data_IF_185958046778
#
_entry.id   IF_185958046778
#
_cell.length_a   1.000
_cell.length_b   1.000
_cell.length_c   1.000
_cell.angle_alpha   90.00
_cell.angle_beta   90.00
_cell.angle_gamma   90.00
#
_symmetry.space_group_name_H-M   'P 1'
#
loop_
_entity.id
_entity.type
_entity.pdbx_description
1 polymer ?
#
# COMPACT_ATOMS: atom_id res chain seq x y z
N UNK A 1 33.69 1.25 10.81
CA UNK A 1 34.68 2.14 12.04
C UNK A 1 34.71 3.06 12.15
N UNK A 2 35.96 3.10 11.62
CA UNK A 2 36.71 4.21 11.22
C UNK A 2 36.04 6.27 10.88
N UNK A 3 34.84 6.06 9.85
CA UNK A 3 33.99 6.86 9.44
C UNK A 3 33.18 7.29 11.20
N UNK A 4 32.55 5.92 11.21
CA UNK A 4 31.72 6.50 12.50
C UNK A 4 32.60 7.02 13.78
N UNK A 5 33.85 6.98 13.93
CA UNK A 5 34.59 7.22 15.36
C UNK A 5 34.79 8.72 15.02
N UNK A 6 35.55 9.13 13.71
CA UNK A 6 35.50 10.46 13.46
C UNK A 6 34.25 11.13 13.30
N UNK A 7 33.24 11.27 13.03
CA UNK A 7 32.18 11.41 13.80
C UNK A 7 31.54 12.10 14.85
N UNK A 8 31.69 11.06 15.77
CA UNK A 8 31.65 11.08 16.84
C UNK A 8 32.61 11.90 17.74
N UNK A 9 34.13 11.68 17.58
CA UNK A 9 35.13 12.60 17.77
C UNK A 9 35.21 14.37 17.46
N UNK A 10 33.96 14.77 16.27
CA UNK A 10 33.72 15.75 15.70
C UNK A 10 32.86 16.31 16.33
N UNK A 11 31.46 15.70 16.79
CA UNK A 11 30.35 16.27 16.80
C UNK A 11 30.05 15.98 18.44
N UNK A 12 30.60 14.71 19.09
CA UNK A 12 30.58 13.95 20.46
C UNK A 12 29.27 13.75 20.29
N UNK A 13 28.24 14.22 21.53
CA UNK A 13 26.27 13.88 21.66
C UNK A 13 25.92 14.24 20.59
N UNK A 14 26.50 15.59 20.14
CA UNK A 14 25.47 15.60 19.26
C UNK A 14 25.70 15.34 17.63
N UNK A 15 26.46 13.94 17.67
CA UNK A 15 26.77 13.71 16.24
C UNK A 15 24.93 12.93 15.47
N UNK A 16 23.91 12.59 16.09
CA UNK A 16 22.79 11.81 15.49
C UNK A 16 22.44 13.40 15.52
N UNK A 17 22.04 14.40 16.05
CA UNK A 17 21.21 15.41 15.47
C UNK A 17 21.76 16.21 14.44
N UNK A 18 22.91 16.48 14.22
CA UNK A 18 23.84 16.91 13.16
C UNK A 18 23.35 15.84 11.79
N UNK A 19 23.58 14.39 12.35
CA UNK A 19 22.90 13.40 11.07
C UNK A 19 21.43 13.86 10.55
N UNK A 20 20.39 13.77 11.41
CA UNK A 20 19.44 14.31 11.18
C UNK A 20 18.89 15.80 10.76
N UNK A 21 19.29 16.36 11.55
CA UNK A 21 18.76 18.26 11.52
C UNK A 21 20.04 19.11 10.62
N UNK A 22 21.36 18.79 10.77
CA UNK A 22 22.21 19.62 9.72
C UNK A 22 23.19 18.64 9.06
N UNK A 23 23.15 17.76 7.87
CA UNK A 23 24.12 17.13 7.40
C UNK A 23 25.06 17.69 6.46
N UNK A 24 24.60 19.09 6.41
CA UNK A 24 25.68 19.43 5.25
C UNK A 24 27.27 20.16 6.62
N UNK A 25 26.71 19.95 7.64
CA UNK A 25 28.15 20.03 8.71
C UNK A 25 29.09 18.63 8.52
N UNK A 26 28.28 17.42 8.13
CA UNK A 26 29.53 16.25 8.15
C UNK A 26 31.02 16.76 6.76
N UNK A 27 30.85 17.71 6.41
CA UNK A 27 31.77 18.29 5.54
C UNK A 27 33.52 19.02 6.61
N UNK A 28 32.70 19.14 7.85
CA UNK A 28 33.66 19.65 8.97
C UNK A 28 34.36 18.46 9.59
N UNK A 29 34.17 17.00 8.93
CA UNK A 29 34.80 15.92 9.68
C UNK A 29 36.07 15.92 8.73
N UNK A 30 37.19 15.62 9.11
CA UNK A 30 38.59 15.74 8.86
C UNK A 30 38.12 14.19 7.51
N UNK A 31 38.83 14.71 6.63
CA UNK A 31 39.22 13.64 5.60
C UNK A 31 37.83 12.96 4.93
N UNK A 32 36.32 13.98 5.47
CA UNK A 32 35.43 12.97 4.61
C UNK A 32 35.13 13.85 3.65
N UNK A 33 35.01 12.94 2.51
CA UNK A 33 34.48 13.93 1.00
C UNK A 33 33.14 14.22 0.97
N UNK A 34 33.22 15.52 0.11
CA UNK A 34 31.46 15.52 0.29
C UNK A 34 30.48 14.32 -0.32
N UNK A 35 31.08 14.26 -1.37
CA UNK A 35 30.45 12.81 -2.08
C UNK A 35 29.77 11.92 -0.79
N UNK A 36 30.79 11.27 -0.02
CA UNK A 36 30.71 10.50 1.15
C UNK A 36 29.97 11.18 2.34
N UNK A 37 29.85 12.19 2.41
CA UNK A 37 29.02 12.89 3.61
C UNK A 37 27.76 12.78 2.99
N UNK A 38 27.25 13.31 1.98
CA UNK A 38 25.83 13.32 1.08
C UNK A 38 25.33 11.63 1.49
N UNK A 39 26.40 10.66 1.16
CA UNK A 39 25.83 9.52 0.92
C UNK A 39 25.08 8.64 2.56
N UNK A 40 26.19 9.53 3.38
CA UNK A 40 25.99 8.57 4.45
C UNK A 40 24.84 9.34 5.29
N UNK A 41 24.52 10.81 5.05
CA UNK A 41 23.44 11.53 5.26
C UNK A 41 22.19 10.97 4.74
N UNK A 42 22.38 10.06 3.48
CA UNK A 42 21.06 9.80 2.56
C UNK A 42 21.06 8.57 3.56
N UNK A 43 21.73 7.91 3.69
CA UNK A 43 21.67 6.42 4.50
C UNK A 43 20.81 6.49 5.60
N UNK A 44 21.90 7.64 6.83
CA UNK A 44 21.24 7.56 7.65
C UNK A 44 19.58 8.39 7.96
N UNK A 45 19.08 9.35 6.98
CA UNK A 45 17.94 9.80 7.21
C UNK A 45 16.87 8.78 6.42
N UNK A 46 17.39 7.48 5.76
CA UNK A 46 16.37 6.46 5.15
C UNK A 46 16.01 5.69 6.75
N UNK A 47 17.45 5.42 7.24
CA UNK A 47 17.56 4.42 8.27
C UNK A 47 16.59 4.99 9.23
N UNK A 48 16.55 6.27 9.61
CA UNK A 48 15.67 7.26 10.41
C UNK A 48 14.19 7.14 9.97
N UNK A 49 14.16 7.45 9.22
CA UNK A 49 12.35 7.76 8.62
C UNK A 49 11.95 6.37 8.49
N UNK A 50 12.47 4.88 8.32
CA UNK A 50 12.07 3.45 8.51
C UNK A 50 11.86 3.72 9.73
N UNK A 51 12.98 3.93 10.91
CA UNK A 51 12.87 3.60 12.18
C UNK A 51 11.58 4.79 12.69
N UNK A 52 11.20 5.54 12.19
CA UNK A 52 10.25 6.26 12.79
C UNK A 52 9.12 5.81 12.31
N UNK A 53 8.62 5.46 11.03
CA UNK A 53 7.67 4.68 10.30
C UNK A 53 7.36 3.64 11.29
N UNK A 54 8.43 2.59 11.54
CA UNK A 54 8.29 1.55 12.49
C UNK A 54 7.45 1.58 13.81
N UNK A 55 7.84 2.96 14.41
CA UNK A 55 7.19 3.51 15.85
C UNK A 55 5.76 3.89 15.62
N UNK A 56 5.45 4.56 14.24
CA UNK A 56 4.35 4.82 13.92
C UNK A 56 3.57 3.73 13.46
N UNK A 57 3.73 2.82 12.87
CA UNK A 57 2.80 1.80 12.40
C UNK A 57 2.64 0.39 13.28
N UNK A 58 3.93 0.36 14.25
CA UNK A 58 4.26 -0.88 15.19
C UNK A 58 2.84 -0.23 16.12
N UNK A 59 1.87 0.56 16.45
CA UNK A 59 1.12 0.59 17.42
C UNK A 59 -0.10 0.26 16.98
N UNK A 60 -0.24 -0.25 15.33
CA UNK A 60 -1.36 -0.82 14.53
C UNK A 60 -1.12 -1.93 14.55
N UNK A 61 0.28 -3.00 15.00
CA UNK A 61 0.20 -3.66 14.66
C UNK A 61 1.08 -4.57 13.49
N UNK A 62 1.58 -3.27 13.20
CA UNK A 62 2.41 -3.92 11.53
C UNK A 62 3.58 -4.02 11.60
N UNK A 63 4.46 -5.05 11.04
CA UNK A 63 5.29 -5.28 11.52
C UNK A 63 6.66 -4.69 10.58
N UNK A 64 8.03 -4.92 11.35
CA UNK A 64 8.77 -4.65 10.68
C UNK A 64 8.94 -4.71 9.75
N UNK A 65 8.84 -5.85 8.77
CA UNK A 65 8.81 -5.85 7.53
C UNK A 65 8.47 -5.53 6.89
N UNK A 66 6.72 -5.66 6.79
CA UNK A 66 5.79 -4.70 6.29
C UNK A 66 5.88 -3.63 6.50
N UNK A 67 6.62 -2.98 7.38
CA UNK A 67 7.07 -1.58 7.29
C UNK A 67 7.97 -1.26 6.22
N UNK A 68 9.17 -1.73 5.95
CA UNK A 68 9.98 -2.10 5.33
C UNK A 68 9.98 -2.35 3.42
N UNK A 69 8.59 -3.00 3.61
CA UNK A 69 7.67 -2.51 2.38
C UNK A 69 7.19 -1.65 1.87
N UNK A 70 6.13 -1.05 2.59
CA UNK A 70 5.75 0.14 3.10
C UNK A 70 6.75 1.44 2.75
N UNK A 71 8.00 1.39 3.20
CA UNK A 71 8.97 2.50 2.61
C UNK A 71 9.37 2.19 1.24
N UNK A 72 9.60 0.94 1.12
CA UNK A 72 10.10 0.78 -0.36
C UNK A 72 9.07 1.12 -1.08
N UNK A 73 8.06 0.94 -1.14
CA UNK A 73 7.05 1.25 -2.25
C UNK A 73 5.97 3.05 -1.97
N UNK A 74 6.55 3.10 -0.83
CA UNK A 74 6.34 4.86 -0.94
C UNK A 74 7.14 5.69 -0.65
N UNK A 75 8.17 5.67 -0.01
CA UNK A 75 9.57 6.10 0.13
C UNK A 75 9.51 7.06 1.52
N UNK A 76 9.93 8.12 1.24
CA UNK A 76 9.91 9.37 2.18
C UNK A 76 8.38 9.40 2.60
N UNK A 77 7.57 9.73 1.63
CA UNK A 77 6.20 10.31 1.56
C UNK A 77 5.09 8.82 2.28
N UNK A 78 5.68 7.85 2.67
CA UNK A 78 4.92 6.84 3.34
C UNK A 78 3.94 7.25 4.15
N UNK A 79 4.14 8.11 5.35
CA UNK A 79 3.19 8.85 6.25
C UNK A 79 1.96 10.24 5.57
N UNK A 80 2.40 10.48 4.25
CA UNK A 80 1.56 10.91 3.64
C UNK A 80 0.59 10.30 3.10
N UNK A 81 1.25 9.04 2.13
CA UNK A 81 -0.14 7.99 1.73
C UNK A 81 -1.21 7.65 2.67
N UNK A 82 0.28 6.90 3.47
CA UNK A 82 -1.25 6.58 5.17
C UNK A 82 -2.25 7.15 5.16
N UNK A 83 -2.20 8.71 5.14
CA UNK A 83 -2.73 9.58 6.02
C UNK A 83 -4.16 9.68 5.14
N UNK A 84 -3.78 9.87 3.79
CA UNK A 84 -4.87 10.31 2.54
C UNK A 84 -5.34 9.11 2.34
N UNK A 85 -4.95 7.78 2.32
CA UNK A 85 -5.83 6.36 2.14
C UNK A 85 -4.83 5.41 2.71
N UNK A 86 -5.17 4.43 3.75
CA UNK A 86 -4.68 3.56 4.85
C UNK A 86 -5.03 2.43 3.91
N UNK A 87 -6.05 1.85 3.08
CA UNK A 87 -6.47 0.99 2.30
C UNK A 87 -5.11 0.28 1.18
N UNK A 88 -4.58 1.54 0.69
CA UNK A 88 -3.59 1.22 -0.10
C UNK A 88 -1.94 0.27 0.52
N UNK A 89 -2.62 0.12 1.60
CA UNK A 89 -1.60 -1.20 2.55
C UNK A 89 -1.74 -2.62 2.04
N UNK A 90 -3.39 -2.67 1.50
CA UNK A 90 -4.04 -3.91 0.74
C UNK A 90 -3.52 -4.15 -0.31
N UNK A 91 -3.12 -3.27 -1.04
CA UNK A 91 -2.11 -3.23 -2.52
C UNK A 91 -0.89 -4.25 -2.33
N UNK A 92 -0.48 -4.76 -3.40
CA UNK A 92 0.38 -5.26 -3.85
C UNK A 92 1.81 -3.85 -3.85
N UNK A 93 2.98 -4.44 -3.57
CA UNK A 93 3.64 -5.73 -2.93
C UNK A 93 3.26 -5.73 -1.43
N UNK A 94 2.68 -5.56 -0.44
CA UNK A 94 2.52 -5.36 0.85
C UNK A 94 1.16 -5.82 1.48
N UNK A 95 0.36 -6.35 0.58
CA UNK A 95 -0.64 -7.06 0.76
C UNK A 95 -1.23 -7.14 2.64
N UNK A 96 -1.69 -6.14 3.35
CA UNK A 96 -2.08 -6.06 4.37
C UNK A 96 -3.42 -6.63 4.37
N UNK A 97 -3.87 -7.46 5.21
CA UNK A 97 -4.98 -7.42 5.58
C UNK A 97 -6.27 -6.09 5.72
N UNK A 98 -7.44 -6.40 4.99
CA UNK A 98 -8.65 -5.20 4.95
C UNK A 98 -8.83 -4.73 6.71
N UNK A 99 -8.96 -5.93 7.63
CA UNK A 99 -9.40 -5.31 9.09
C UNK A 99 -7.78 -4.59 9.67
N UNK A 100 -6.87 -5.02 9.39
CA UNK A 100 -6.01 -4.39 9.83
C UNK A 100 -5.56 -2.92 9.05
N UNK A 101 -5.64 -2.49 7.93
CA UNK A 101 -5.80 -1.52 7.43
C UNK A 101 -7.22 -0.37 7.72
N UNK A 102 -8.70 -1.32 7.75
CA UNK A 102 -9.76 -0.22 8.86
C UNK A 102 -9.00 -0.10 9.60
N UNK A 103 -8.37 -0.86 10.74
CA UNK A 103 -8.19 -0.41 12.32
C UNK A 103 -7.07 0.48 12.21
N UNK A 104 -6.25 0.73 11.17
CA UNK A 104 -5.31 1.57 10.93
C UNK A 104 -5.99 3.25 10.64
N UNK A 105 -7.20 3.34 9.28
CA UNK A 105 -7.94 3.88 9.53
C UNK A 105 -9.05 4.48 10.21
N UNK A 106 -9.42 4.00 10.66
CA UNK A 106 -10.16 4.18 12.16
C UNK A 106 -9.59 4.59 13.13
N UNK A 107 -8.19 4.60 13.54
CA UNK A 107 -7.55 4.81 14.67
C UNK A 107 -6.73 6.33 14.35
N UNK A 108 -6.23 6.73 12.87
CA UNK A 108 -6.31 8.11 12.70
C UNK A 108 -6.42 9.09 12.53
N UNK A 109 -8.19 8.90 11.84
CA UNK A 109 -9.18 9.66 11.46
C UNK A 109 -10.08 9.55 12.73
N UNK A 110 -10.70 10.49 13.34
CA UNK A 110 -12.29 10.36 13.61
C UNK A 110 -12.95 10.01 12.60
N UNK A 111 -12.50 10.32 11.05
CA UNK A 111 -14.01 10.36 9.97
C UNK A 111 -12.97 9.52 9.13
N UNK A 112 -13.05 8.17 8.70
CA UNK A 112 -13.34 7.19 8.33
C UNK A 112 -13.62 7.81 6.60
N UNK A 113 -12.68 7.97 5.34
CA UNK A 113 -13.49 8.24 4.00
C UNK A 113 -13.72 6.56 3.60
N UNK A 114 -15.10 7.19 3.98
CA UNK A 114 -15.83 5.66 3.57
C UNK A 114 -16.09 5.74 2.34
N UNK A 115 -16.04 6.14 1.69
CA UNK A 115 -15.55 5.89 -0.14
C UNK A 115 -14.28 5.08 -0.76
N UNK A 116 -13.40 5.79 0.06
CA UNK A 116 -12.28 4.58 0.14
C UNK A 116 -12.36 3.53 0.51
N UNK A 117 -12.91 3.42 1.91
CA UNK A 117 -13.06 1.92 2.28
C UNK A 117 -14.10 1.08 1.69
N UNK A 118 -15.22 1.76 1.02
CA UNK A 118 -16.20 0.61 0.53
C UNK A 118 -15.33 0.44 -1.12
N UNK A 119 -14.49 0.90 -1.28
CA UNK A 119 -13.85 0.35 -2.81
C UNK A 119 -12.74 -0.15 -2.77
N UNK A 120 -12.17 0.10 -1.49
CA UNK A 120 -11.02 -0.85 -0.91
C UNK A 120 -11.80 -2.70 -0.55
N UNK A 121 -13.25 -2.46 0.01
CA UNK A 121 -13.76 -3.54 0.24
C UNK A 121 -13.96 -4.38 -0.83
N UNK A 122 -14.87 -3.48 -1.79
CA UNK A 122 -15.13 -4.85 -3.09
C UNK A 122 -13.72 -5.42 -3.52
N UNK A 123 -13.08 -4.22 -3.68
CA UNK A 123 -11.51 -5.07 -4.42
C UNK A 123 -10.91 -6.29 -3.12
N UNK A 124 -11.21 -5.93 -1.77
CA UNK A 124 -10.83 -7.07 -0.85
C UNK A 124 -11.21 -8.47 -1.14
N UNK A 125 -12.60 -8.14 -1.50
CA UNK A 125 -13.30 -9.45 -1.34
C UNK A 125 -13.89 -9.86 -2.87
N UNK A 126 -12.92 -9.27 -3.86
CA UNK A 126 -12.42 -10.04 -5.23
C UNK A 126 -11.61 -10.88 -5.14
N UNK A 127 -10.51 -10.45 -4.16
CA UNK A 127 -9.25 -11.12 -4.05
C UNK A 127 -9.14 -12.03 -3.28
N UNK A 128 -10.27 -12.18 -2.20
CA UNK A 128 -10.43 -12.80 -1.03
C UNK A 128 -11.29 -14.64 -1.82
N UNK A 129 -12.03 -13.86 -3.14
CA UNK A 129 -12.84 -15.17 -3.69
C UNK A 129 -11.56 -16.16 -4.72
N UNK A 130 -10.89 -14.92 -5.19
CA UNK A 130 -9.90 -15.57 -5.99
C UNK A 130 -8.81 -16.82 -4.87
N UNK A 131 -8.41 -17.00 -3.74
CA UNK A 131 -8.24 -17.93 -2.86
C UNK A 131 -9.38 -19.08 -2.96
N UNK A 132 -10.14 -19.07 -3.41
CA UNK A 132 -11.26 -20.17 -3.60
C UNK A 132 -11.30 -20.37 -4.88
N UNK A 133 -10.78 -20.50 -5.75
CA UNK A 133 -10.74 -20.84 -6.94
C UNK A 133 -11.68 -20.34 -8.34
N UNK A 134 -12.16 -18.60 -7.62
CA UNK A 134 -12.81 -18.01 -8.50
C UNK A 134 -11.80 -16.83 -8.99
N UNK A 135 -12.27 -16.64 -10.30
CA UNK A 135 -11.57 -15.42 -10.96
C UNK A 135 -12.41 -14.04 -11.23
N UNK A 136 -13.88 -14.50 -10.87
CA UNK A 136 -14.90 -13.23 -11.47
C UNK A 136 -15.92 -13.48 -9.88
N UNK A 137 -16.85 -12.76 -9.41
CA UNK A 137 -17.59 -12.46 -8.75
C UNK A 137 -18.73 -12.40 -9.70
N UNK A 138 -20.57 -12.43 -9.90
CA UNK A 138 -21.55 -11.63 -10.24
C UNK A 138 -21.72 -10.30 -9.31
N UNK A 139 -22.21 -9.91 -10.18
CA UNK A 139 -22.53 -8.28 -9.28
C UNK A 139 -24.12 -8.52 -8.65
N UNK A 140 -24.48 -9.32 -8.85
CA UNK A 140 -25.65 -10.22 -7.46
C UNK A 140 -25.18 -10.18 -6.27
N UNK A 141 -24.10 -10.74 -6.13
CA UNK A 141 -23.55 -11.46 -5.76
C UNK A 141 -22.52 -10.55 -4.76
N UNK A 142 -21.90 -10.36 -5.52
CA UNK A 142 -20.48 -8.88 -5.08
C UNK A 142 -21.33 -7.75 -3.84
N UNK A 143 -22.35 -7.15 -4.53
CA UNK A 143 -23.30 -6.16 -4.04
C UNK A 143 -23.67 -6.62 -2.77
N UNK A 144 -24.51 -7.55 -2.31
CA UNK A 144 -24.84 -8.36 -0.79
C UNK A 144 -23.36 -8.34 -0.06
N UNK A 145 -22.33 -9.14 -0.66
CA UNK A 145 -21.22 -9.64 0.37
C UNK A 145 -20.67 -8.07 0.57
N UNK A 146 -20.62 -7.16 -0.23
CA UNK A 146 -19.80 -5.71 0.11
C UNK A 146 -20.29 -5.12 1.52
N UNK A 147 -22.43 -5.25 1.00
CA UNK A 147 -23.14 -4.71 1.92
C UNK A 147 -22.67 -5.04 3.64
N UNK A 148 -22.80 -6.72 2.95
CA UNK A 148 -22.82 -7.15 4.38
C UNK A 148 -21.21 -7.17 5.33
N UNK A 149 -20.24 -6.84 4.96
CA UNK A 149 -18.95 -7.31 5.37
C UNK A 149 -18.81 -5.61 5.67
N UNK A 150 -19.22 -4.81 4.85
CA UNK A 150 -18.56 -3.74 5.23
C UNK A 150 -19.67 -2.47 5.88
N UNK A 151 -20.82 -3.61 6.20
CA UNK A 151 -22.38 -2.56 6.72
C UNK A 151 -22.68 -1.17 6.71
N UNK A 152 -22.26 -0.83 5.29
CA UNK A 152 -22.78 -0.16 4.55
C UNK A 152 -24.33 -0.34 3.71
N UNK A 153 -24.56 0.84 3.22
CA UNK A 153 -25.64 1.05 2.01
C UNK A 153 -25.54 0.52 1.35
N UNK A 154 -26.51 -0.12 0.12
CA UNK A 154 -26.63 -0.82 -1.34
C UNK A 154 -26.09 0.33 -2.12
N UNK A 155 -26.90 1.29 -2.24
CA UNK A 155 -26.52 2.44 -2.92
C UNK A 155 -24.65 2.99 -3.10
N UNK A 156 -24.61 3.45 -1.70
CA UNK A 156 -23.16 3.32 -1.69
C UNK A 156 -22.14 2.26 -2.34
N UNK A 157 -22.52 1.38 -2.20
CA UNK A 157 -21.52 -0.25 -2.63
C UNK A 157 -22.23 -0.16 -4.25
N UNK A 158 -22.97 0.32 -4.83
CA UNK A 158 -23.57 -0.08 -5.97
C UNK A 158 -22.55 1.45 -7.20
N UNK A 159 -22.77 2.41 -6.33
CA UNK A 159 -22.12 3.67 -6.82
C UNK A 159 -20.87 3.52 -6.84
N UNK A 160 -19.76 3.01 -5.78
CA UNK A 160 -18.21 2.59 -5.37
C UNK A 160 -17.74 1.37 -6.42
N UNK A 161 -18.84 1.36 -6.59
CA UNK A 161 -18.55 -0.20 -7.73
C UNK A 161 -18.49 0.38 -9.46
N UNK A 162 -20.09 0.89 -9.74
CA UNK A 162 -19.67 2.49 -10.96
C UNK A 162 -18.39 2.74 -11.03
N UNK A 163 -17.99 3.45 -9.96
CA UNK A 163 -16.68 4.56 -10.33
C UNK A 163 -15.19 3.50 -10.59
N UNK A 164 -15.68 2.42 -9.89
CA UNK A 164 -14.76 1.41 -10.20
C UNK A 164 -14.13 0.60 -11.36
N UNK A 165 -15.58 0.31 -12.12
CA UNK A 165 -15.57 -0.06 -13.37
C UNK A 165 -15.39 1.12 -14.56
N UNK A 166 -16.15 2.21 -14.05
CA UNK A 166 -15.65 3.52 -15.10
C UNK A 166 -14.34 3.71 -15.12
N UNK A 167 -13.47 3.98 -14.22
CA UNK A 167 -12.33 4.26 -13.66
C UNK A 167 -11.51 3.45 -14.37
N UNK A 168 -11.59 2.14 -14.71
CA UNK A 168 -11.14 0.88 -15.34
C UNK A 168 -10.46 0.29 -14.18
N UNK A 169 -10.36 0.52 -13.16
CA UNK A 169 -9.95 -0.35 -11.90
C UNK A 169 -10.49 -1.66 -11.53
N UNK A 170 -11.62 -2.00 -11.74
CA UNK A 170 -12.18 -3.47 -12.32
C UNK A 170 -12.75 -3.60 -13.27
N UNK A 171 -12.83 -4.38 -13.77
CA UNK A 171 -13.48 -4.88 -15.44
C UNK A 171 -14.61 -5.78 -15.42
N UNK A 172 -15.55 -5.83 -16.44
CA UNK A 172 -16.94 -6.57 -16.64
C UNK A 172 -17.59 -7.12 -17.83
N UNK A 173 -17.83 -8.10 -17.67
CA UNK A 173 -18.30 -9.08 -19.17
C UNK A 173 -19.68 -9.51 -18.50
N UNK A 174 -20.03 -9.72 -19.53
CA UNK A 174 -21.44 -10.14 -19.15
C UNK A 174 -21.65 -12.10 -19.80
N UNK A 175 -22.38 -12.55 -19.36
CA UNK A 175 -22.46 -13.72 -19.41
C UNK A 175 -24.16 -14.19 -19.47
N UNK A 176 -24.91 -14.79 -20.28
CA UNK A 176 -26.44 -15.33 -20.51
C UNK A 176 -26.97 -13.86 -19.55
N UNK A 177 -26.88 -13.05 -19.67
CA UNK A 177 -28.16 -11.77 -19.21
C UNK A 177 -27.25 -11.29 -18.06
N UNK A 178 -26.14 -11.76 -17.44
CA UNK A 178 -25.86 -11.60 -15.93
C UNK A 178 -24.23 -11.11 -15.97
N UNK A 179 -24.27 -10.07 -14.79
CA UNK A 179 -22.96 -8.96 -15.33
C UNK A 179 -21.92 -9.79 -14.07
N UNK A 180 -20.85 -9.96 -14.80
CA UNK A 180 -19.67 -10.60 -13.91
C UNK A 180 -18.71 -9.42 -13.51
N UNK A 181 -17.92 -9.52 -12.25
CA UNK A 181 -16.72 -8.57 -11.93
C UNK A 181 -15.54 -8.94 -11.96
N UNK A 182 -14.46 -8.86 -12.50
CA UNK A 182 -13.36 -8.73 -12.10
C UNK A 182 -12.14 -7.95 -11.86
N UNK A 183 -10.86 -8.90 -11.35
CA UNK A 183 -9.69 -7.66 -11.27
C UNK A 183 -9.34 -8.02 -12.19
N UNK A 184 -8.73 -6.39 -12.85
CA UNK A 184 -7.92 -6.53 -14.37
C UNK A 184 -7.17 -7.47 -14.85
N UNK A 185 -6.18 -8.27 -13.66
CA UNK A 185 -5.34 -9.31 -13.59
C UNK A 185 -5.74 -10.26 -14.44
N UNK A 186 -6.75 -10.79 -13.61
CA UNK A 186 -7.74 -11.82 -13.61
C UNK A 186 -8.55 -12.20 -14.90
N UNK A 187 -9.07 -10.41 -14.91
CA UNK A 187 -9.98 -10.40 -16.57
C UNK A 187 -9.09 -10.60 -17.67
N UNK A 188 -7.58 -10.12 -17.97
CA UNK A 188 -6.82 -10.34 -18.89
C UNK A 188 -6.05 -11.68 -18.51
N UNK A 189 -6.22 -12.49 -18.10
CA UNK A 189 -5.86 -14.09 -18.22
C UNK A 189 -7.26 -14.84 -18.51
N UNK A 190 -8.22 -14.83 -18.41
CA UNK A 190 -9.19 -15.25 -18.77
C UNK A 190 -9.30 -14.69 -20.37
N UNK A 191 -9.18 -13.89 -20.46
CA UNK A 191 -9.24 -13.72 -22.24
C UNK A 191 -8.48 -13.89 -22.88
N UNK A 192 -6.90 -14.04 -22.35
CA UNK A 192 -5.83 -14.70 -23.25
C UNK A 192 -5.93 -15.75 -23.26
N UNK A 193 -6.75 -17.21 -21.95
CA UNK A 193 -6.64 -18.14 -21.92
C UNK A 193 -7.43 -18.72 -23.05
N UNK A 194 -8.73 -17.88 -23.24
CA UNK A 194 -9.99 -18.18 -24.16
C UNK A 194 -9.29 -18.22 -25.18
N UNK A 195 -8.69 -16.61 -25.61
CA UNK A 195 -7.70 -16.60 -27.19
C UNK A 195 -6.78 -17.69 -27.48
N UNK A 196 -5.67 -18.31 -26.62
CA UNK A 196 -4.84 -19.26 -27.16
C UNK A 196 -5.85 -20.65 -27.73
N UNK A 197 -6.66 -21.08 -26.58
CA UNK A 197 -7.67 -22.36 -26.87
C UNK A 197 -8.44 -21.89 -28.06
N UNK A 198 -8.66 -21.21 -28.62
CA UNK A 198 -9.71 -20.78 -30.08
C UNK A 198 -8.43 -20.78 -31.04
N UNK A 199 -7.32 -20.59 -30.73
CA UNK A 199 -6.05 -20.74 -31.92
C UNK A 199 -5.62 -21.97 -31.82
N UNK A 200 -5.99 -22.98 -30.72
CA UNK A 200 -5.47 -24.30 -30.83
C UNK A 200 -6.34 -25.26 -31.32
N UNK A 201 -8.16 -24.87 -31.48
CA UNK A 201 -9.16 -25.43 -32.17
C UNK A 201 -9.23 -24.88 -33.64
N UNK A 202 -8.29 -24.17 -34.29
CA UNK A 202 -8.00 -23.93 -35.87
C UNK A 202 -6.96 -24.47 -36.18
#
# INVERSE_FOLDING_TARGET
>A
PSTAMKLVDTFGEKTLEVLENTPERLHEVKGLTKSRAKKISEEFQQLFSIKSLMSELGKYGVTPEETVKIFKTFGKESMNFLQANPYLLCDEPIELSFERADKIAFLKSNVLDEKCRVRAGIVYILKHNMNNGHTCLPRDKLIPAAVNFLEVSQDKTEESLDELLSEGSLQHDFFNDREFIFLNKMHASEVYSASRLLMMLK
#
